data_IF_933507787459
#
_entry.id   IF_933507787459
#
_cell.length_a   1.000
_cell.length_b   1.000
_cell.length_c   1.000
_cell.angle_alpha   90.00
_cell.angle_beta   90.00
_cell.angle_gamma   90.00
#
_symmetry.space_group_name_H-M   'P 1'
#
loop_
_entity.id
_entity.type
_entity.pdbx_description
1 polymer ?
#
# COMPACT_ATOMS: atom_id res chain seq x y z
N UNK A 1 21.73 62.34 36.66
CA UNK A 1 22.61 62.20 37.99
C UNK A 1 23.25 60.66 37.34
N UNK A 2 24.01 60.83 36.40
CA UNK A 2 25.06 60.28 36.81
C UNK A 2 25.60 59.04 37.95
N UNK A 3 26.33 58.23 37.39
CA UNK A 3 27.20 58.01 36.64
C UNK A 3 27.98 56.42 36.38
N UNK A 4 28.77 56.02 35.54
CA UNK A 4 30.21 54.83 35.53
C UNK A 4 30.27 54.26 36.54
N UNK A 5 31.02 53.02 36.83
CA UNK A 5 32.55 52.51 36.37
C UNK A 5 32.64 51.32 36.42
N UNK A 6 32.86 50.07 35.46
CA UNK A 6 34.44 49.70 35.18
C UNK A 6 35.66 49.16 35.79
N UNK A 7 35.65 47.69 35.49
CA UNK A 7 37.21 47.31 35.90
C UNK A 7 37.81 46.44 37.35
N UNK A 8 38.33 46.19 37.52
CA UNK A 8 39.05 44.54 37.04
C UNK A 8 39.76 43.84 37.77
N UNK A 9 40.62 42.79 37.20
CA UNK A 9 41.96 42.13 38.19
C UNK A 9 41.89 41.04 38.93
N UNK A 10 42.75 40.22 38.41
CA UNK A 10 44.04 39.48 38.99
C UNK A 10 43.80 38.66 39.66
N UNK A 11 44.35 37.16 39.07
CA UNK A 11 45.90 36.90 39.42
C UNK A 11 46.00 35.48 38.72
N UNK A 12 47.22 35.40 38.16
CA UNK A 12 48.76 35.50 38.18
C UNK A 12 49.47 33.87 38.40
N UNK A 13 50.64 33.68 37.83
CA UNK A 13 51.71 33.17 37.65
C UNK A 13 51.89 31.15 38.04
N UNK A 14 52.03 30.80 36.81
CA UNK A 14 53.53 29.92 36.22
C UNK A 14 53.53 28.59 37.54
N UNK A 15 54.38 27.97 36.91
CA UNK A 15 55.49 27.35 35.66
C UNK A 15 55.84 25.83 35.84
N UNK A 16 56.84 25.36 34.46
CA UNK A 16 57.96 23.93 34.79
C UNK A 16 57.54 22.57 35.18
N UNK A 17 57.32 21.95 34.31
CA UNK A 17 58.48 20.95 33.86
C UNK A 17 58.62 19.93 34.92
N UNK A 18 59.01 18.43 34.87
CA UNK A 18 58.98 17.23 33.99
C UNK A 18 58.60 15.88 34.46
N UNK A 19 59.26 15.42 33.53
CA UNK A 19 58.56 14.16 33.24
C UNK A 19 58.22 12.76 34.15
N UNK A 20 57.18 12.09 34.33
CA UNK A 20 57.34 10.27 34.26
C UNK A 20 56.41 9.60 33.48
N UNK A 21 56.83 8.16 32.79
CA UNK A 21 56.28 7.39 32.23
C UNK A 21 55.52 5.92 33.37
N UNK A 22 54.20 5.60 32.72
CA UNK A 22 53.83 4.47 32.92
C UNK A 22 52.52 4.34 31.93
N UNK A 23 53.07 2.95 31.25
CA UNK A 23 52.23 1.82 30.41
C UNK A 23 50.65 1.86 31.02
N UNK A 24 49.70 1.50 30.49
CA UNK A 24 48.50 1.77 30.41
C UNK A 24 47.39 1.17 28.96
N UNK A 25 47.80 0.01 28.29
CA UNK A 25 46.49 -0.06 27.64
C UNK A 25 45.60 0.58 26.63
N UNK A 26 45.51 0.32 25.25
CA UNK A 26 44.35 -0.98 24.59
C UNK A 26 43.23 0.38 24.51
N UNK A 27 42.93 1.42 23.46
CA UNK A 27 41.67 1.26 22.97
C UNK A 27 42.05 0.97 21.10
N UNK A 28 42.11 0.45 20.49
CA UNK A 28 41.97 0.31 18.72
C UNK A 28 40.49 1.12 18.61
N UNK A 29 40.34 1.84 17.85
CA UNK A 29 39.99 2.00 17.03
C UNK A 29 39.00 1.56 15.57
N UNK A 30 37.37 1.18 16.20
CA UNK A 30 37.12 0.33 15.08
C UNK A 30 37.45 0.77 13.67
N UNK A 31 38.21 0.28 12.81
CA UNK A 31 37.78 0.39 11.53
C UNK A 31 36.44 0.72 10.66
N UNK A 32 36.03 1.61 10.33
CA UNK A 32 34.78 1.40 9.24
C UNK A 32 35.59 0.59 8.01
N UNK A 33 34.89 -0.91 8.18
CA UNK A 33 34.94 -0.96 6.59
C UNK A 33 33.68 -0.25 6.01
N UNK A 34 34.19 0.11 4.63
CA UNK A 34 33.25 0.60 3.79
C UNK A 34 33.15 -0.31 3.12
N UNK A 35 31.73 -1.13 2.86
CA UNK A 35 31.83 -2.02 2.21
C UNK A 35 30.63 -1.22 1.01
N UNK A 36 31.91 -0.97 0.02
CA UNK A 36 31.87 -0.83 -1.69
C UNK A 36 31.29 -1.94 -2.29
N UNK A 37 29.89 -2.23 -1.92
CA UNK A 37 29.26 -3.11 -2.77
C UNK A 37 29.35 -2.57 -4.19
N UNK A 38 29.62 -3.19 -5.25
CA UNK A 38 29.58 -3.06 -6.77
C UNK A 38 28.46 -3.58 -7.37
N UNK A 39 27.90 -2.31 -8.56
CA UNK A 39 26.55 -2.68 -8.79
C UNK A 39 26.25 -3.97 -9.75
N UNK A 40 27.27 -4.76 -9.55
CA UNK A 40 27.18 -5.95 -10.50
C UNK A 40 27.35 -7.05 -9.63
N UNK A 41 27.65 -7.06 -8.15
CA UNK A 41 27.00 -7.52 -7.08
C UNK A 41 25.58 -7.11 -6.66
N UNK A 42 25.45 -6.09 -6.75
CA UNK A 42 24.15 -5.35 -6.26
C UNK A 42 22.87 -6.12 -7.65
N UNK A 43 23.01 -6.27 -8.84
CA UNK A 43 22.88 -6.87 -9.57
C UNK A 43 22.52 -8.51 -9.54
N UNK A 44 23.56 -9.19 -9.49
CA UNK A 44 23.23 -10.49 -8.73
C UNK A 44 22.72 -11.16 -7.71
N UNK A 45 22.71 -10.16 -6.59
CA UNK A 45 21.87 -10.20 -5.44
C UNK A 45 20.42 -9.72 -5.87
N UNK A 46 20.57 -9.31 -6.30
CA UNK A 46 18.62 -8.79 -6.84
C UNK A 46 18.19 -10.09 -7.87
N UNK A 47 19.14 -10.14 -8.54
CA UNK A 47 18.73 -11.52 -9.76
C UNK A 47 18.35 -12.88 -8.96
N UNK A 48 19.35 -13.24 -7.67
CA UNK A 48 19.12 -13.96 -7.18
C UNK A 48 17.99 -13.96 -6.02
N UNK A 49 17.37 -12.65 -5.27
CA UNK A 49 16.45 -12.52 -4.75
C UNK A 49 15.12 -12.80 -5.94
N UNK A 50 14.82 -12.45 -7.10
CA UNK A 50 14.04 -12.94 -7.46
C UNK A 50 13.91 -14.62 -8.00
N UNK A 51 14.93 -14.92 -8.13
CA UNK A 51 14.78 -16.37 -8.85
C UNK A 51 14.14 -17.61 -7.17
N UNK A 52 14.22 -16.15 -6.37
CA UNK A 52 13.77 -17.44 -4.90
C UNK A 52 12.54 -16.88 -4.21
N UNK A 53 11.77 -15.67 -5.07
CA UNK A 53 10.60 -15.00 -4.40
C UNK A 53 9.67 -16.16 -4.15
N UNK A 54 9.22 -16.89 -4.98
CA UNK A 54 7.87 -17.84 -5.18
C UNK A 54 8.33 -18.95 -3.62
N UNK A 55 9.65 -19.56 -3.83
CA UNK A 55 10.18 -20.31 -2.14
C UNK A 55 10.30 -19.38 -1.26
N UNK A 56 10.67 -18.33 -0.52
CA UNK A 56 10.00 -17.44 0.10
C UNK A 56 8.81 -17.26 0.38
N UNK A 57 8.09 -16.79 -0.48
CA UNK A 57 6.63 -16.49 -0.49
C UNK A 57 5.89 -17.87 0.55
N UNK A 58 5.94 -19.19 -0.04
CA UNK A 58 5.83 -20.34 0.19
C UNK A 58 5.96 -20.56 1.79
N UNK A 59 7.45 -20.27 2.17
CA UNK A 59 7.55 -20.19 3.86
C UNK A 59 7.10 -19.38 4.28
N UNK A 60 5.83 -18.56 4.61
CA UNK A 60 5.42 -17.44 4.64
C UNK A 60 3.89 -18.19 4.77
N UNK A 61 3.73 -19.21 4.26
CA UNK A 61 2.33 -20.07 4.17
C UNK A 61 1.91 -20.76 5.46
N UNK A 62 3.05 -21.14 6.44
CA UNK A 62 3.34 -21.78 7.32
C UNK A 62 3.76 -20.98 9.13
N UNK A 63 3.89 -19.52 8.96
CA UNK A 63 4.52 -18.53 9.79
C UNK A 63 3.04 -18.24 10.34
N UNK A 64 2.97 -18.88 11.52
CA UNK A 64 1.64 -18.40 12.57
C UNK A 64 1.56 -16.86 12.90
N UNK A 65 2.83 -16.43 13.18
CA UNK A 65 2.98 -14.81 13.41
C UNK A 65 2.49 -13.91 12.34
N UNK A 66 3.22 -13.93 10.85
CA UNK A 66 2.70 -13.34 9.74
C UNK A 66 1.59 -13.93 9.52
N UNK A 67 0.99 -15.11 9.56
CA UNK A 67 -0.48 -15.28 9.28
C UNK A 67 -1.37 -14.59 10.07
N UNK A 68 -1.24 -14.58 11.42
CA UNK A 68 -1.65 -13.84 12.79
C UNK A 68 -3.03 -14.78 13.12
N UNK A 69 -2.60 -16.00 12.76
CA UNK A 69 -3.56 -17.54 12.94
C UNK A 69 -2.29 -18.80 13.32
N UNK A 70 -2.97 -19.81 13.99
CA UNK A 70 -2.58 -20.76 14.16
C UNK A 70 -2.02 -21.34 12.93
N UNK A 71 -3.03 -21.33 12.41
CA UNK A 71 -3.30 -22.29 10.70
C UNK A 71 -2.87 -21.75 9.39
N UNK A 72 -2.02 -22.98 9.03
CA UNK A 72 -1.48 -22.54 7.30
C UNK A 72 -2.14 -22.85 6.59
N UNK A 73 -1.37 -22.04 5.42
CA UNK A 73 -2.51 -21.58 3.99
C UNK A 73 -2.11 -22.82 3.09
N UNK A 74 -2.81 -23.25 2.07
CA UNK A 74 -1.93 -24.10 0.86
C UNK A 74 -2.04 -23.25 -0.25
N UNK A 75 -2.77 -22.14 -0.41
CA UNK A 75 -2.39 -20.62 -1.53
C UNK A 75 -2.99 -20.09 -1.24
N UNK A 76 -2.31 -18.98 -2.01
CA UNK A 76 -2.40 -17.66 -1.66
C UNK A 76 -2.66 -16.72 -3.41
N UNK A 77 -4.06 -15.89 -2.80
CA UNK A 77 -4.31 -15.10 -4.19
C UNK A 77 -4.08 -14.18 -4.00
N UNK A 78 -3.50 -13.48 -5.24
CA UNK A 78 -3.09 -11.82 -5.19
C UNK A 78 -3.55 -10.97 -6.82
N UNK A 79 -4.31 -10.51 -6.72
CA UNK A 79 -4.80 -9.07 -7.71
C UNK A 79 -4.27 -8.69 -7.75
N UNK A 80 -3.91 -7.68 -8.84
CA UNK A 80 -3.03 -6.26 -9.77
C UNK A 80 -3.93 -5.82 -9.32
N UNK A 81 -4.39 -5.06 -8.05
CA UNK A 81 -4.90 -3.88 -7.52
C UNK A 81 -4.41 -3.15 -6.24
N UNK A 82 -4.71 -2.05 -6.18
CA UNK A 82 -4.36 -1.60 -4.87
C UNK A 82 -5.97 -1.77 -4.01
N UNK A 83 -6.28 -1.12 -2.48
CA UNK A 83 -7.16 -1.09 -1.71
C UNK A 83 -8.51 0.15 -2.13
N UNK A 84 -8.22 0.68 -3.18
CA UNK A 84 -9.25 1.37 -3.90
C UNK A 84 -9.81 0.60 -5.13
N UNK A 85 -9.23 -0.55 -5.81
CA UNK A 85 -9.78 -1.23 -6.90
C UNK A 85 -9.63 -0.29 -7.68
N UNK A 86 -8.47 0.27 -8.12
CA UNK A 86 -8.03 0.92 -9.33
C UNK A 86 -6.86 0.61 -10.36
N UNK A 87 -7.30 0.95 -11.50
CA UNK A 87 -6.44 0.26 -12.77
C UNK A 87 -5.28 0.41 -12.84
N UNK A 88 -5.12 2.26 -12.46
CA UNK A 88 -3.76 1.89 -12.63
C UNK A 88 -3.43 2.63 -10.94
N UNK A 89 -2.04 1.61 -10.77
CA UNK A 89 -1.94 1.87 -9.16
C UNK A 89 -0.67 2.58 -9.43
N UNK A 90 -0.17 2.78 -7.69
CA UNK A 90 1.25 3.49 -7.57
C UNK A 90 2.30 2.45 -8.08
N UNK A 91 3.49 2.39 -7.67
CA UNK A 91 4.43 1.70 -7.65
C UNK A 91 4.61 0.95 -6.22
N UNK A 92 4.35 0.93 -5.43
CA UNK A 92 4.21 0.65 -4.32
C UNK A 92 3.28 -0.52 -3.79
N UNK A 93 2.40 -0.39 -5.05
CA UNK A 93 1.14 -1.61 -4.65
C UNK A 93 1.16 -2.61 -5.93
N UNK A 94 2.34 -1.83 -7.24
CA UNK A 94 2.75 -3.30 -7.76
C UNK A 94 3.35 -4.84 -7.41
N UNK A 95 2.65 -5.48 -6.29
CA UNK A 95 3.05 -6.35 -5.78
C UNK A 95 3.06 -7.47 -6.67
N UNK A 96 2.37 -7.90 -7.81
CA UNK A 96 2.29 -8.76 -9.01
C UNK A 96 3.58 -8.65 -9.54
N UNK A 97 3.98 -7.44 -9.69
CA UNK A 97 5.31 -6.97 -10.96
C UNK A 97 6.33 -7.47 -10.03
N UNK A 98 6.49 -7.20 -8.81
CA UNK A 98 7.35 -7.69 -7.72
C UNK A 98 7.58 -8.91 -7.49
N UNK A 99 6.54 -9.52 -7.78
CA UNK A 99 6.37 -11.17 -7.17
C UNK A 99 7.03 -11.73 -8.32
N UNK A 100 6.35 -11.78 -9.30
CA UNK A 100 6.23 -12.27 -11.10
C UNK A 100 7.03 -11.79 -12.02
N UNK A 101 7.27 -10.28 -12.18
CA UNK A 101 7.88 -9.64 -13.23
C UNK A 101 7.12 -9.18 -14.09
N UNK A 102 6.09 -10.07 -14.18
CA UNK A 102 4.52 -8.78 -14.83
C UNK A 102 3.88 -7.59 -15.00
N UNK A 103 4.12 -6.62 -15.68
CA UNK A 103 3.68 -5.60 -15.27
C UNK A 103 2.87 -4.87 -16.37
N UNK A 104 2.59 -5.83 -16.87
CA UNK A 104 0.51 -5.69 -17.70
C UNK A 104 -0.77 -4.79 -16.47
N UNK A 105 -1.74 -4.31 -16.90
CA UNK A 105 -2.42 -3.65 -15.94
C UNK A 105 -3.24 -4.26 -15.64
N UNK A 106 -3.52 -5.66 -16.10
CA UNK A 106 -4.58 -6.81 -15.77
C UNK A 106 -3.56 -8.42 -14.87
N UNK A 107 -3.86 -8.61 -13.92
CA UNK A 107 -3.66 -9.65 -13.78
C UNK A 107 -4.21 -10.41 -12.23
N UNK A 108 -4.48 -11.79 -12.45
CA UNK A 108 -4.63 -12.07 -11.23
C UNK A 108 -3.96 -13.52 -10.62
N UNK A 109 -2.85 -13.27 -9.46
CA UNK A 109 -2.27 -14.41 -9.26
C UNK A 109 -2.47 -15.33 -7.83
N UNK A 110 -2.15 -16.59 -8.61
CA UNK A 110 -2.62 -17.98 -7.64
C UNK A 110 -1.06 -18.34 -7.16
N UNK A 111 -0.68 -18.73 -5.95
CA UNK A 111 0.81 -19.30 -5.56
C UNK A 111 0.17 -20.68 -4.94
N UNK A 112 0.04 -21.85 -5.15
CA UNK A 112 0.02 -22.57 -3.49
C UNK A 112 1.81 -23.34 -3.94
N UNK A 113 1.87 -24.43 -2.82
CA UNK A 113 2.90 -25.27 -2.83
C UNK A 113 3.96 -25.62 -4.01
N UNK A 114 3.34 -25.85 -5.25
CA UNK A 114 3.84 -26.61 -5.99
C UNK A 114 3.57 -25.18 -7.51
N UNK A 115 2.68 -24.89 -7.23
CA UNK A 115 2.36 -23.98 -8.69
C UNK A 115 2.17 -22.60 -8.16
N UNK A 116 2.97 -21.55 -9.21
CA UNK A 116 2.59 -20.12 -9.36
C UNK A 116 2.14 -19.74 -10.81
N UNK A 117 0.82 -18.96 -10.82
CA UNK A 117 0.16 -19.29 -11.67
C UNK A 117 -0.53 -17.65 -11.93
N UNK A 118 -0.63 -16.57 -13.12
CA UNK A 118 -0.71 -15.78 -13.42
C UNK A 118 -1.82 -15.64 -14.40
N UNK A 119 -3.14 -15.22 -14.05
CA UNK A 119 -4.14 -15.13 -15.11
C UNK A 119 -4.28 -13.52 -15.69
N UNK A 120 -4.07 -13.34 -17.30
CA UNK A 120 -4.41 -11.88 -17.60
C UNK A 120 -5.44 -11.78 -18.99
N UNK A 121 -5.29 -10.89 -19.53
CA UNK A 121 -6.47 -11.28 -20.67
C UNK A 121 -5.54 -10.99 -22.43
N UNK A 122 -6.34 -11.42 -23.18
CA UNK A 122 -5.66 -10.54 -25.06
C UNK A 122 -4.83 -9.84 -25.06
N UNK A 123 -4.74 -8.58 -24.33
CA UNK A 123 -3.86 -7.69 -24.76
C UNK A 123 -2.39 -8.00 -24.06
N UNK A 124 -2.04 -8.69 -23.46
CA UNK A 124 -0.99 -9.24 -22.21
C UNK A 124 -0.40 -10.37 -22.36
N UNK A 125 -0.75 -11.29 -23.89
CA UNK A 125 -0.51 -12.67 -23.53
C UNK A 125 1.22 -12.65 -24.09
N UNK A 126 1.56 -12.09 -25.01
CA UNK A 126 2.89 -11.74 -25.38
C UNK A 126 3.91 -11.20 -24.43
N UNK A 127 3.20 -10.15 -23.72
CA UNK A 127 4.11 -9.57 -23.03
C UNK A 127 4.10 -10.37 -21.43
N UNK A 128 3.04 -11.51 -21.09
CA UNK A 128 3.18 -11.98 -19.66
C UNK A 128 4.29 -13.04 -20.24
N UNK A 129 4.55 -13.70 -21.47
CA UNK A 129 5.19 -14.78 -22.11
C UNK A 129 6.67 -14.09 -22.09
N UNK A 130 6.82 -12.66 -21.81
CA UNK A 130 8.87 -12.28 -21.66
C UNK A 130 8.74 -11.77 -20.53
N UNK A 131 8.15 -11.05 -19.67
CA UNK A 131 8.09 -10.66 -18.63
C UNK A 131 7.93 -11.55 -17.41
N UNK A 132 7.70 -12.30 -17.29
CA UNK A 132 7.16 -14.20 -16.20
C UNK A 132 8.47 -14.63 -16.34
N UNK A 133 9.19 -14.28 -14.78
CA UNK A 133 9.79 -14.61 -14.41
C UNK A 133 9.69 -16.56 -14.07
N UNK A 134 10.79 -17.21 -14.20
CA UNK A 134 10.98 -18.72 -14.69
C UNK A 134 10.26 -19.20 -12.82
N UNK A 135 9.46 -20.33 -13.51
CA UNK A 135 8.59 -21.13 -12.15
C UNK A 135 7.10 -20.41 -12.70
N UNK A 136 6.81 -19.52 -13.19
CA UNK A 136 5.47 -18.93 -13.52
C UNK A 136 4.72 -19.44 -14.87
N UNK A 137 3.19 -19.95 -14.75
CA UNK A 137 2.92 -20.34 -15.61
C UNK A 137 1.74 -19.71 -16.04
N UNK A 138 1.48 -18.61 -17.40
CA UNK A 138 0.78 -17.95 -17.82
C UNK A 138 -0.89 -18.71 -17.71
N UNK A 139 -1.81 -18.19 -17.58
CA UNK A 139 -3.27 -18.63 -17.85
C UNK A 139 -4.09 -17.34 -18.49
N UNK A 140 -4.45 -17.80 -19.83
CA UNK A 140 -5.30 -17.14 -20.22
C UNK A 140 -6.75 -17.45 -19.49
N UNK A 141 -7.59 -15.76 -19.72
CA UNK A 141 -8.82 -15.46 -19.46
C UNK A 141 -9.46 -16.08 -20.49
N UNK A 142 -9.07 -15.78 -21.62
CA UNK A 142 -9.89 -16.30 -22.67
C UNK A 142 -9.19 -17.55 -23.92
N UNK A 143 -10.25 -18.03 -24.42
CA UNK A 143 -9.85 -19.62 -25.71
C UNK A 143 -10.25 -20.46 -24.96
N UNK A 144 -10.39 -21.16 -26.18
CA UNK A 144 -10.97 -22.70 -26.17
C UNK A 144 -10.42 -23.24 -25.04
N UNK A 145 -9.00 -23.28 -24.39
CA UNK A 145 -8.29 -23.72 -23.06
C UNK A 145 -8.19 -22.59 -21.69
N UNK A 146 -9.65 -21.42 -21.85
CA UNK A 146 -9.17 -21.25 -21.00
C UNK A 146 -9.83 -21.27 -18.86
N UNK A 147 -9.71 -21.38 -18.36
CA UNK A 147 -10.14 -21.83 -17.02
C UNK A 147 -10.01 -20.75 -16.14
N UNK A 148 -11.37 -20.42 -15.18
CA UNK A 148 -11.20 -19.14 -14.32
C UNK A 148 -10.73 -19.60 -13.27
N UNK A 149 -9.99 -18.45 -12.57
CA UNK A 149 -9.23 -19.20 -11.02
C UNK A 149 -10.25 -19.54 -10.12
N UNK A 150 -11.19 -19.44 -9.85
CA UNK A 150 -11.93 -20.22 -9.40
C UNK A 150 -12.27 -21.39 -9.40
N UNK A 151 -12.42 -22.11 -10.48
CA UNK A 151 -12.09 -23.67 -10.98
C UNK A 151 -10.93 -24.05 -11.34
N UNK A 152 -9.97 -23.33 -11.31
CA UNK A 152 -8.81 -24.10 -11.04
C UNK A 152 -8.51 -24.46 -9.83
N UNK A 153 -9.15 -23.77 -8.82
CA UNK A 153 -8.73 -23.67 -7.78
C UNK A 153 -9.50 -24.98 -7.44
N UNK A 154 -11.07 -25.35 -7.63
CA UNK A 154 -12.02 -26.14 -7.15
C UNK A 154 -11.20 -27.87 -8.17
N UNK A 155 -10.89 -27.75 -9.05
CA UNK A 155 -10.03 -28.78 -9.79
C UNK A 155 -8.67 -29.30 -8.90
N UNK A 156 -7.72 -28.71 -8.61
CA UNK A 156 -6.59 -28.68 -8.05
C UNK A 156 -6.42 -28.61 -6.38
N UNK A 157 -7.27 -28.37 -5.95
CA UNK A 157 -6.89 -27.78 -4.25
C UNK A 157 -8.21 -29.03 -3.89
N UNK A 158 -7.59 -29.61 -2.58
CA UNK A 158 -8.30 -30.58 -2.17
C UNK A 158 -9.46 -30.32 -1.00
N UNK A 159 -10.38 -30.72 -0.46
CA UNK A 159 -11.41 -30.51 0.19
C UNK A 159 -10.67 -29.96 1.95
N UNK A 160 -11.02 -28.88 2.05
CA UNK A 160 -10.39 -28.42 3.13
C UNK A 160 -8.66 -27.33 3.19
N UNK A 161 -8.25 -27.90 2.14
CA UNK A 161 -7.55 -26.27 1.72
C UNK A 161 -7.73 -24.94 1.91
N UNK A 162 -6.83 -24.51 2.68
CA UNK A 162 -7.01 -23.08 3.27
C UNK A 162 -6.50 -21.97 1.94
N UNK A 163 -7.22 -20.61 1.75
CA UNK A 163 -6.42 -19.74 0.93
C UNK A 163 -6.25 -18.67 1.41
N UNK A 164 -5.19 -18.50 1.75
CA UNK A 164 -5.05 -16.96 2.23
C UNK A 164 -4.99 -15.94 1.31
N UNK A 165 -5.77 -14.57 1.43
CA UNK A 165 -5.96 -13.28 0.12
C UNK A 165 -5.83 -12.34 1.21
N UNK A 166 -5.01 -11.15 1.03
CA UNK A 166 -5.04 -9.63 1.33
C UNK A 166 -6.82 -9.42 1.20
N UNK A 167 -7.64 -8.85 2.19
CA UNK A 167 -8.93 -8.40 2.37
C UNK A 167 -9.40 -7.23 1.83
N UNK A 168 -7.54 -5.92 1.64
CA UNK A 168 -7.91 -4.89 1.21
C UNK A 168 -7.82 -5.00 -0.03
N UNK A 169 -7.76 -6.24 -0.83
CA UNK A 169 -7.60 -6.13 -2.13
C UNK A 169 -8.67 -6.36 -3.21
N UNK A 170 -9.82 -6.70 -2.47
CA UNK A 170 -10.90 -7.55 -3.29
C UNK A 170 -11.99 -6.73 -3.03
N UNK A 171 -12.78 -6.41 -4.22
CA UNK A 171 -13.97 -5.95 -3.89
C UNK A 171 -15.17 -6.85 -2.94
N UNK A 172 -15.73 -6.50 -2.14
CA UNK A 172 -16.58 -6.78 -1.16
C UNK A 172 -17.70 -7.95 -1.88
N UNK A 173 -18.58 -7.58 -2.93
CA UNK A 173 -19.59 -8.35 -3.68
C UNK A 173 -19.20 -9.16 -4.49
N UNK A 174 -17.51 -8.99 -5.36
CA UNK A 174 -17.66 -9.93 -6.07
C UNK A 174 -16.60 -11.38 -4.75
N UNK A 175 -15.82 -10.88 -3.82
CA UNK A 175 -15.34 -11.89 -3.18
C UNK A 175 -16.30 -12.75 -2.64
N UNK A 176 -17.35 -11.91 -1.76
CA UNK A 176 -18.81 -12.68 -1.51
C UNK A 176 -18.92 -13.79 -2.31
N UNK A 177 -19.53 -13.82 -3.45
CA UNK A 177 -20.09 -14.56 -4.91
C UNK A 177 -18.73 -15.58 -4.90
N UNK A 178 -16.88 -15.28 -5.22
CA UNK A 178 -16.02 -16.09 -4.82
C UNK A 178 -16.32 -17.02 -3.71
N UNK A 179 -15.87 -16.56 -2.40
CA UNK A 179 -15.97 -17.13 -1.39
C UNK A 179 -17.42 -18.23 -1.24
N UNK A 180 -18.46 -17.81 -1.40
CA UNK A 180 -19.31 -18.80 -1.55
C UNK A 180 -19.61 -20.12 -2.58
N UNK A 181 -18.56 -19.71 -4.20
CA UNK A 181 -18.52 -20.61 -4.94
C UNK A 181 -17.53 -21.74 -4.49
N UNK A 182 -16.52 -21.29 -3.94
CA UNK A 182 -15.39 -21.89 -2.90
C UNK A 182 -15.37 -23.16 -1.80
N UNK A 183 -16.28 -22.33 -1.19
CA UNK A 183 -17.23 -22.64 0.31
C UNK A 183 -17.66 -24.30 -0.36
N UNK A 184 -18.77 -23.86 -1.44
CA UNK A 184 -19.17 -25.31 -1.65
C UNK A 184 -18.37 -26.85 -2.44
N UNK A 185 -17.25 -26.45 -2.42
CA UNK A 185 -16.16 -27.66 -2.68
C UNK A 185 -15.50 -28.01 -1.41
N UNK A 186 -15.62 -27.33 -0.02
CA UNK A 186 -14.89 -27.68 1.00
C UNK A 186 -13.54 -26.40 1.25
N UNK A 187 -13.52 -25.77 0.16
CA UNK A 187 -12.48 -24.49 0.30
C UNK A 187 -12.55 -23.61 1.26
N UNK A 188 -11.51 -23.16 1.88
CA UNK A 188 -11.96 -22.23 3.09
C UNK A 188 -11.01 -21.00 2.62
N UNK A 189 -11.58 -20.18 2.77
CA UNK A 189 -10.86 -18.81 2.25
C UNK A 189 -10.41 -17.70 3.24
N UNK A 190 -8.83 -17.40 3.45
CA UNK A 190 -8.76 -16.89 4.89
C UNK A 190 -8.11 -15.83 4.73
N UNK A 191 -8.79 -14.62 5.27
CA UNK A 191 -7.74 -13.69 5.83
C UNK A 191 -6.89 -13.03 6.33
N UNK A 192 -5.82 -12.71 5.24
CA UNK A 192 -4.67 -12.59 5.98
C UNK A 192 -3.99 -10.82 5.90
N UNK A 193 -4.14 -10.14 7.16
CA UNK A 193 -3.98 -8.73 7.19
C UNK A 193 -2.81 -8.03 6.70
N UNK A 194 -1.73 -8.38 7.04
CA UNK A 194 -0.46 -8.49 6.00
C UNK A 194 -0.51 -9.23 4.92
N UNK A 195 -0.30 -8.49 4.16
CA UNK A 195 0.20 -8.50 2.47
C UNK A 195 1.12 -9.62 2.56
N UNK A 196 1.31 -10.55 2.64
CA UNK A 196 3.04 -11.30 2.57
C UNK A 196 3.59 -11.14 1.05
N UNK A 197 3.91 -10.44 0.44
CA UNK A 197 4.98 -9.98 -0.86
C UNK A 197 5.22 -8.65 -0.14
N UNK A 198 4.69 -7.86 0.61
CA UNK A 198 4.98 -6.84 1.28
C UNK A 198 6.25 -6.96 2.10
N UNK A 199 5.86 -7.79 3.22
CA UNK A 199 7.29 -9.23 4.05
C UNK A 199 8.25 -9.31 3.06
N UNK A 200 8.39 -9.93 1.77
CA UNK A 200 9.24 -9.66 1.18
C UNK A 200 10.44 -8.90 0.34
N UNK A 201 9.18 -7.28 0.22
CA UNK A 201 9.58 -6.33 -0.67
C UNK A 201 10.58 -5.66 0.33
N UNK A 202 11.80 -5.46 0.62
CA UNK A 202 12.62 -5.49 1.54
C UNK A 202 12.67 -3.56 0.53
N UNK A 203 13.10 -3.35 -0.71
CA UNK A 203 12.90 -2.08 -0.99
C UNK A 203 11.36 -1.80 -1.56
N UNK A 204 10.53 -1.84 -0.83
CA UNK A 204 9.42 -1.39 -1.18
C UNK A 204 9.19 0.20 -1.52
N UNK A 205 8.88 0.85 -2.69
CA UNK A 205 9.38 2.05 -2.74
C UNK A 205 7.85 2.91 -1.56
N UNK A 206 8.67 4.05 -0.97
CA UNK A 206 7.49 4.91 -0.23
C UNK A 206 6.36 5.51 -0.49
N UNK A 207 5.79 5.75 -0.16
CA UNK A 207 4.16 6.67 -0.37
C UNK A 207 5.03 8.18 -0.97
N UNK A 208 4.76 8.60 -1.63
CA UNK A 208 4.36 9.84 -2.34
C UNK A 208 3.70 10.94 -1.40
N UNK A 209 4.43 11.86 -0.69
CA UNK A 209 3.35 12.71 -0.09
C UNK A 209 3.42 14.13 -0.58
N UNK A 210 3.11 13.89 -1.83
CA UNK A 210 2.48 15.18 -2.77
C UNK A 210 1.17 16.10 -1.63
N UNK A 211 1.47 17.48 -1.80
CA UNK A 211 0.06 18.50 -1.11
C UNK A 211 -0.79 18.32 -2.05
N UNK A 212 -2.45 17.82 -2.06
CA UNK A 212 -3.52 17.93 -2.20
C UNK A 212 -3.67 19.74 -3.12
N UNK A 213 -4.25 19.92 -3.91
CA UNK A 213 -4.91 21.27 -4.78
C UNK A 213 -6.19 21.63 -4.50
N UNK A 214 -6.67 22.69 -4.83
CA UNK A 214 -8.27 22.86 -4.47
C UNK A 214 -8.57 22.92 -6.67
N UNK A 215 -9.41 22.16 -7.07
CA UNK A 215 -9.93 22.89 -8.13
C UNK A 215 -10.83 23.73 -8.26
N UNK A 216 -10.76 24.36 -8.97
CA UNK A 216 -12.08 25.77 -8.56
C UNK A 216 -13.15 25.73 -8.78
N UNK A 217 -13.94 26.60 -8.11
CA UNK A 217 -15.75 26.30 -8.57
C UNK A 217 -15.83 26.22 -9.96
N UNK A 218 -15.12 26.89 -11.01
CA UNK A 218 -15.87 27.51 -12.36
C UNK A 218 -14.84 26.39 -13.44
N UNK A 219 -14.17 25.44 -12.75
CA UNK A 219 -13.77 24.64 -13.30
C UNK A 219 -14.81 23.20 -13.04
N UNK A 220 -15.13 23.02 -11.67
CA UNK A 220 -15.99 22.05 -11.32
C UNK A 220 -17.18 22.28 -11.55
N UNK A 221 -17.77 23.56 -11.50
CA UNK A 221 -19.10 23.69 -11.83
C UNK A 221 -20.44 23.50 -11.01
N UNK A 222 -19.98 22.79 -9.60
CA UNK A 222 -20.70 22.78 -8.27
C UNK A 222 -19.97 22.78 -7.47
N UNK A 223 -20.51 23.25 -6.22
CA UNK A 223 -19.89 23.18 -4.95
C UNK A 223 -20.03 21.79 -4.24
N UNK A 224 -19.35 21.75 -3.27
CA UNK A 224 -19.38 20.43 -2.54
C UNK A 224 -20.47 20.08 -1.65
N UNK A 225 -21.27 21.40 -1.00
CA UNK A 225 -22.10 21.28 -0.30
C UNK A 225 -23.68 21.14 -1.43
N UNK A 226 -23.68 21.15 -2.38
CA UNK A 226 -24.62 21.06 -3.36
C UNK A 226 -24.61 19.52 -3.73
N UNK A 227 -23.26 18.55 -4.04
CA UNK A 227 -23.36 17.43 -3.90
C UNK A 227 -23.46 16.39 -3.01
N UNK A 228 -23.28 17.11 -1.45
CA UNK A 228 -23.54 16.47 -0.92
C UNK A 228 -25.30 16.21 -0.44
N UNK A 229 -25.54 17.49 -0.62
CA UNK A 229 -27.85 17.65 -0.31
C UNK A 229 -28.05 17.03 -1.54
N UNK A 230 -27.79 16.53 -2.80
CA UNK A 230 -27.90 15.46 -3.98
C UNK A 230 -27.45 14.38 -3.13
N UNK A 231 -26.46 14.04 -2.90
CA UNK A 231 -26.56 12.61 -2.66
C UNK A 231 -27.01 11.99 -1.31
N UNK A 232 -27.32 12.97 -0.40
CA UNK A 232 -28.42 12.09 0.80
C UNK A 232 -29.64 12.61 0.66
N UNK A 233 -30.53 12.93 -0.40
CA UNK A 233 -31.52 12.95 -1.03
C UNK A 233 -32.01 11.50 -1.66
N UNK A 234 -30.46 11.15 -2.08
CA UNK A 234 -30.95 9.72 -2.71
C UNK A 234 -30.43 8.77 -1.91
N UNK A 235 -29.23 8.64 -0.71
CA UNK A 235 -29.57 8.21 0.78
C UNK A 235 -31.12 8.18 0.79
N UNK A 236 -31.72 9.39 1.33
CA UNK A 236 -33.01 8.57 1.69
C UNK A 236 -34.30 7.82 0.90
N UNK A 237 -33.62 7.96 -0.65
CA UNK A 237 -34.53 7.32 -1.08
C UNK A 237 -34.32 5.90 -0.89
N UNK A 238 -33.25 5.74 -1.15
CA UNK A 238 -32.57 4.29 -0.60
C UNK A 238 -32.63 3.79 0.80
N UNK A 239 -33.18 4.85 1.89
CA UNK A 239 -33.23 4.40 3.24
C UNK A 239 -31.78 3.75 3.91
N UNK A 240 -30.86 4.81 3.13
CA UNK A 240 -29.59 4.32 3.80
C UNK A 240 -29.13 5.59 5.04
N UNK A 241 -28.33 4.70 6.27
CA UNK A 241 -28.03 5.96 7.19
C UNK A 241 -26.59 6.21 6.82
N UNK A 242 -25.80 5.64 6.05
CA UNK A 242 -24.37 6.06 5.73
C UNK A 242 -24.20 5.57 4.08
N UNK A 243 -23.12 6.14 3.52
CA UNK A 243 -22.23 6.19 2.40
C UNK A 243 -20.82 5.77 2.36
N UNK A 244 -20.38 4.64 2.24
CA UNK A 244 -19.08 4.73 2.28
C UNK A 244 -18.25 4.69 0.82
N UNK A 245 -17.75 5.71 0.91
CA UNK A 245 -17.00 6.07 -1.07
C UNK A 245 -15.36 5.53 -0.67
N UNK A 246 -14.95 4.59 -1.19
CA UNK A 246 -13.35 4.08 -1.85
C UNK A 246 -13.10 4.07 -3.10
N UNK A 247 -13.86 4.42 -4.34
CA UNK A 247 -13.31 4.65 -5.46
C UNK A 247 -12.64 6.64 -5.31
N UNK A 248 -11.24 6.17 -5.55
CA UNK A 248 -10.62 7.63 -5.45
C UNK A 248 -11.23 9.36 -6.11
N UNK A 249 -11.59 8.44 -7.49
CA UNK A 249 -12.19 9.49 -8.32
C UNK A 249 -13.43 10.06 -7.89
N UNK A 250 -14.44 9.25 -7.24
CA UNK A 250 -15.75 9.42 -6.59
C UNK A 250 -15.31 11.01 -5.39
N UNK A 251 -14.51 10.20 -4.30
CA UNK A 251 -13.49 11.11 -3.48
C UNK A 251 -13.23 12.69 -4.17
N UNK A 252 -12.17 12.77 -5.16
CA UNK A 252 -11.58 13.77 -5.42
C UNK A 252 -12.95 14.58 -6.25
N UNK A 253 -14.05 14.08 -6.65
CA UNK A 253 -15.02 14.85 -7.06
C UNK A 253 -15.92 15.21 -6.05
N UNK A 254 -15.81 14.56 -5.12
CA UNK A 254 -17.23 15.31 -4.18
C UNK A 254 -16.43 16.13 -3.54
N UNK A 255 -14.97 16.45 -2.94
CA UNK A 255 -14.14 17.41 -2.20
C UNK A 255 -13.63 18.50 -2.85
N UNK A 256 -14.26 18.10 -4.31
CA UNK A 256 -13.54 19.24 -5.43
C UNK A 256 -12.00 19.46 -5.16
N UNK A 257 -11.30 18.27 -5.00
CA UNK A 257 -9.70 18.42 -4.53
C UNK A 257 -9.36 17.24 -5.13
N UNK A 258 -7.62 17.76 -5.83
CA UNK A 258 -6.82 16.46 -6.52
C UNK A 258 -5.82 16.52 -6.07
N UNK A 259 -4.87 15.14 -6.37
CA UNK A 259 -3.73 14.58 -6.25
C UNK A 259 -3.01 14.04 -7.07
N UNK A 260 -2.10 13.56 -6.51
CA UNK A 260 -1.13 13.02 -7.65
C UNK A 260 0.09 11.66 -7.68
N UNK A 261 -1.18 10.85 -6.64
CA UNK A 261 -0.76 9.70 -5.77
C UNK A 261 -1.15 8.92 -6.68
N UNK A 262 -1.40 8.71 -7.85
CA UNK A 262 -1.27 7.53 -8.89
C UNK A 262 -0.99 8.45 -10.20
N UNK A 263 -0.33 7.86 -10.79
CA UNK A 263 0.49 8.36 -11.85
C UNK A 263 -0.68 8.43 -13.06
N UNK A 264 -0.39 9.64 -13.42
CA UNK A 264 -1.35 9.92 -14.85
C UNK A 264 -3.23 10.18 -14.33
N UNK A 265 -3.48 10.05 -12.93
CA UNK A 265 -4.70 10.23 -12.77
C UNK A 265 -4.53 11.06 -11.04
N UNK A 266 -5.43 12.25 -11.54
CA UNK A 266 -5.19 13.21 -10.38
C UNK A 266 -5.65 13.40 -8.77
N UNK A 267 -6.08 11.97 -8.88
CA UNK A 267 -6.53 11.57 -7.40
C UNK A 267 -5.01 11.50 -6.36
N UNK A 268 -5.77 10.92 -4.79
CA UNK A 268 -5.26 11.10 -3.60
C UNK A 268 -5.58 9.72 -3.15
N UNK A 269 -5.26 8.98 -1.80
CA UNK A 269 -5.24 7.61 -1.36
C UNK A 269 -6.36 8.27 -0.55
N UNK A 270 -7.52 8.19 -0.12
CA UNK A 270 -8.60 8.45 0.95
C UNK A 270 -9.45 7.79 1.13
N UNK A 271 -10.80 7.67 1.80
CA UNK A 271 -12.00 7.17 1.94
C UNK A 271 -12.93 8.36 2.50
N UNK A 272 -13.99 8.03 2.10
CA UNK A 272 -15.04 8.90 3.12
C UNK A 272 -16.04 8.39 3.50
N UNK A 273 -17.01 8.94 4.36
CA UNK A 273 -18.05 8.65 4.89
C UNK A 273 -18.84 9.94 4.71
N UNK A 274 -19.93 9.22 4.26
CA UNK A 274 -21.17 10.68 4.40
C UNK A 274 -22.34 10.06 4.85
N UNK A 275 -22.84 10.43 6.23
CA UNK A 275 -23.77 10.34 7.22
C UNK A 275 -25.04 11.16 6.78
N UNK A 276 -26.41 10.38 6.65
CA UNK A 276 -27.74 10.71 6.81
C UNK A 276 -27.70 12.50 7.37
N UNK A 277 -26.96 12.10 9.03
CA UNK A 277 -27.08 13.60 9.66
C UNK A 277 -26.10 14.35 9.48
N UNK A 278 -26.13 14.98 8.61
CA UNK A 278 -25.17 15.91 7.60
C UNK A 278 -23.72 15.68 8.32
N UNK A 279 -23.42 15.01 8.86
CA UNK A 279 -21.90 14.50 8.83
C UNK A 279 -21.38 14.08 7.76
N UNK A 280 -20.02 14.22 7.41
CA UNK A 280 -18.91 13.83 6.37
C UNK A 280 -17.89 13.49 6.93
N UNK A 281 -17.02 12.24 6.50
CA UNK A 281 -15.73 12.17 7.20
C UNK A 281 -14.86 11.72 6.09
N UNK A 282 -13.95 12.76 5.59
CA UNK A 282 -12.52 12.38 5.11
C UNK A 282 -11.91 11.44 5.53
N UNK A 283 -10.92 10.47 5.24
CA UNK A 283 -9.60 9.91 6.02
C UNK A 283 -8.70 10.00 4.68
N UNK A 284 -7.79 11.25 4.79
CA UNK A 284 -6.59 11.30 4.01
C UNK A 284 -5.39 12.10 5.03
N UNK A 285 -4.26 11.09 4.54
CA UNK A 285 -3.09 11.71 4.58
C UNK A 285 -2.65 13.21 5.22
N UNK A 286 -3.13 13.63 6.64
CA UNK A 286 -2.84 15.38 6.84
C UNK A 286 -1.23 15.73 6.87
N UNK A 287 -0.12 14.68 6.30
CA UNK A 287 0.60 15.43 5.49
C UNK A 287 0.33 16.08 4.61
N UNK A 288 -0.36 15.89 3.57
CA UNK A 288 -1.06 16.32 2.35
C UNK A 288 -2.04 17.23 2.52
N UNK A 289 -2.45 17.69 3.29
CA UNK A 289 -3.25 18.86 3.44
C UNK A 289 -2.40 20.32 4.10
N UNK A 290 -2.81 21.40 3.18
CA UNK A 290 -2.57 22.38 3.59
C UNK A 290 -3.33 23.37 4.36
N UNK A 291 -2.91 24.36 5.37
CA UNK A 291 -3.76 25.27 5.65
C UNK A 291 -5.06 26.13 5.16
N UNK A 292 -4.54 26.22 3.43
CA UNK A 292 -5.40 26.67 2.48
C UNK A 292 -6.81 25.23 2.37
N UNK A 293 -6.66 24.30 2.37
CA UNK A 293 -7.11 23.12 2.03
C UNK A 293 -7.75 22.56 3.55
N UNK A 294 -7.06 23.13 4.79
CA UNK A 294 -7.94 22.95 6.02
C UNK A 294 -9.26 23.55 5.65
N UNK A 295 -8.74 24.81 5.48
CA UNK A 295 -9.90 26.23 5.56
C UNK A 295 -10.86 25.65 4.41
N UNK A 296 -10.76 25.48 3.66
CA UNK A 296 -11.41 25.28 2.28
C UNK A 296 -12.55 24.19 3.19
N UNK A 297 -12.01 23.08 3.59
CA UNK A 297 -12.91 22.24 3.95
C UNK A 297 -13.73 22.63 5.16
N UNK A 298 -13.04 23.11 6.29
CA UNK A 298 -13.81 24.28 6.73
C UNK A 298 -15.01 24.96 6.74
N UNK A 299 -14.75 25.35 5.86
CA UNK A 299 -15.28 26.85 5.67
C UNK A 299 -17.27 26.46 5.17
N UNK A 300 -16.28 25.21 3.80
CA UNK A 300 -17.66 24.68 3.44
C UNK A 300 -18.30 23.45 4.36
N UNK A 301 -17.65 23.32 5.20
CA UNK A 301 -18.56 22.24 5.90
C UNK A 301 -18.71 22.12 7.53
N UNK A 302 -18.97 23.84 7.74
CA UNK A 302 -18.81 24.30 9.28
C UNK A 302 -20.04 24.46 10.23
N UNK A 303 -20.51 23.22 9.66
CA UNK A 303 -21.79 22.52 11.02
C UNK A 303 -20.78 20.69 10.55
N UNK A 304 -20.01 20.09 10.46
CA UNK A 304 -20.08 19.02 9.71
C UNK A 304 -18.59 18.08 9.79
N UNK A 305 -17.76 18.50 9.58
CA UNK A 305 -16.17 18.08 9.66
C UNK A 305 -15.50 17.35 10.83
N UNK A 306 -15.47 16.19 11.30
CA UNK A 306 -14.56 15.48 11.97
C UNK A 306 -13.80 14.98 10.91
N UNK A 307 -12.38 15.85 10.91
CA UNK A 307 -11.13 15.34 10.28
C UNK A 307 -10.72 13.91 11.07
N UNK A 308 -10.71 12.93 11.17
CA UNK A 308 -10.34 11.78 11.93
C UNK A 308 -9.02 11.37 11.27
N UNK A 309 -7.24 11.64 12.31
CA UNK A 309 -6.39 10.59 12.02
C UNK A 309 -6.72 9.56 11.86
N UNK A 310 -6.47 8.95 10.47
CA UNK A 310 -6.09 7.13 10.81
C UNK A 310 -4.92 6.88 10.32
N UNK A 311 -3.10 6.70 11.35
CA UNK A 311 -2.09 6.41 10.93
C UNK A 311 -2.28 4.80 10.80
N UNK A 312 -2.78 4.67 9.61
CA UNK A 312 -2.84 3.06 9.15
C UNK A 312 -3.45 2.92 7.78
N UNK A 313 -2.58 2.76 7.04
CA UNK A 313 -3.50 1.98 5.74
C UNK A 313 -1.89 1.24 5.69
#
# INVERSE_FOLDING_TARGET
MATTTIEDENSVLSSSENPHQLNGNLTETPTQQTITTTTEEIKEEVVLQKNNLLQKLRELFKNEEILGQKEHIDAYILPRTDAHNNEYINERDQRVKFISGFSGSNAWVIVTKENALLWTDGRYYIQAKSELYEGWTLMKLTGPDSIMPSDWIIQNLENGSKIGFDPKLFNFERAKIFNKKLKNYGIICTPIIKNLVDILWIERPTEALQKLFILPIEECGEEINSKLVRIREEMKKQKCDSLLLSCLDDIAWLFNLRGSDIPYVPVFYSYAIIMEINKTFLFVDMRKITPEISTYLKIIMWKYLIIKMLLVF
#
